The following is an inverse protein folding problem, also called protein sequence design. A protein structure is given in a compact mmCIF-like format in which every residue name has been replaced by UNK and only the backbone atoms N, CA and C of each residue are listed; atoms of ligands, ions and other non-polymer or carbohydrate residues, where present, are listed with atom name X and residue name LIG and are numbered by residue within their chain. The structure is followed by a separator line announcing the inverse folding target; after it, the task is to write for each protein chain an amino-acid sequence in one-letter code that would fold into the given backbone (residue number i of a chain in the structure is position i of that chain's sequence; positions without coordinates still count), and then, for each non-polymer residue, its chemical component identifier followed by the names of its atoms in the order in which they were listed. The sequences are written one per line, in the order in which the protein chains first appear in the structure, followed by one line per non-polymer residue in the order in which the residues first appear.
data_IF_711196669857
#
_entry.id   IF_711196669857
#
_cell.length_a   1.000
_cell.length_b   1.000
_cell.length_c   1.000
_cell.angle_alpha   90.00
_cell.angle_beta   90.00
_cell.angle_gamma   90.00
#
_symmetry.space_group_name_H-M   'P 1'
#
loop_
_entity.id
_entity.type
_entity.pdbx_description
1 polymer ?
#
# COMPACT_ATOMS: atom_id res chain seq x y z
N UNK A 1 13.94 3.20 -26.98
CA UNK A 1 13.71 2.24 -25.95
C UNK A 1 13.32 2.37 -24.91
N UNK A 2 12.00 1.64 -24.16
CA UNK A 2 12.35 1.70 -22.78
C UNK A 2 12.79 1.51 -22.19
N UNK A 3 13.93 2.38 -21.17
CA UNK A 3 14.82 1.74 -20.18
C UNK A 3 14.50 0.84 -19.98
N UNK A 4 15.40 -0.52 -19.39
CA UNK A 4 15.24 -1.70 -18.60
C UNK A 4 14.23 -0.73 -17.44
N UNK A 5 12.79 -1.03 -17.14
CA UNK A 5 12.26 -0.60 -15.48
C UNK A 5 13.02 -1.56 -14.82
N UNK A 6 13.91 -0.37 -13.10
CA UNK A 6 14.71 -1.21 -12.33
C UNK A 6 13.36 -1.90 -11.35
N UNK A 7 13.64 -3.10 -11.15
CA UNK A 7 12.82 -3.50 -10.28
C UNK A 7 13.08 -3.06 -9.00
N UNK A 8 11.95 -2.37 -8.14
CA UNK A 8 11.98 -2.72 -6.60
C UNK A 8 11.72 -3.27 -5.97
N UNK A 9 10.97 -4.18 -5.93
CA UNK A 9 10.40 -4.98 -5.03
C UNK A 9 10.44 -6.29 -6.24
N UNK A 10 10.47 -7.54 -5.50
CA UNK A 10 10.49 -8.71 -6.29
C UNK A 10 10.16 -10.02 -5.40
N UNK A 11 8.91 -10.33 -5.29
CA UNK A 11 8.44 -11.39 -4.91
C UNK A 11 8.37 -13.09 -5.99
N UNK A 12 8.86 -13.64 -5.08
CA UNK A 12 9.91 -15.41 -5.93
C UNK A 12 9.00 -16.45 -4.95
N UNK A 13 8.66 -17.00 -5.39
CA UNK A 13 7.51 -18.43 -4.89
C UNK A 13 7.05 -18.40 -3.40
N UNK A 14 6.26 -16.78 -3.44
CA UNK A 14 6.10 -16.94 -1.39
C UNK A 14 4.89 -17.56 -1.03
N UNK A 15 5.39 -18.26 0.19
CA UNK A 15 4.54 -19.46 0.54
C UNK A 15 4.18 -19.23 1.98
N UNK A 16 2.67 -18.55 2.50
CA UNK A 16 2.55 -18.68 4.09
C UNK A 16 1.31 -19.50 3.96
N UNK A 17 1.71 -20.21 5.63
CA UNK A 17 0.99 -21.35 6.18
C UNK A 17 0.51 -20.62 7.25
N UNK A 18 -0.88 -20.69 7.75
CA UNK A 18 -1.12 -20.98 9.14
C UNK A 18 -1.93 -22.12 9.70
N UNK A 19 -0.95 -23.19 10.71
CA UNK A 19 -1.42 -24.44 10.75
C UNK A 19 -1.48 -24.95 9.20
N UNK A 20 -2.88 -25.59 9.70
CA UNK A 20 -3.29 -26.54 8.19
C UNK A 20 -3.78 -25.61 6.92
N UNK A 21 -4.01 -24.10 7.28
CA UNK A 21 -4.12 -23.35 6.23
C UNK A 21 -3.21 -22.60 5.44
N UNK A 22 -3.52 -22.14 3.80
CA UNK A 22 -2.72 -22.10 3.27
C UNK A 22 -2.63 -20.69 2.62
N UNK A 23 -2.55 -19.56 3.23
CA UNK A 23 -2.92 -18.52 3.02
C UNK A 23 -2.24 -17.39 1.68
N UNK A 24 -1.48 -17.74 1.16
CA UNK A 24 -1.00 -17.38 -0.37
C UNK A 24 0.39 -18.86 -0.27
N UNK A 25 0.10 -18.77 -1.85
CA UNK A 25 0.87 -20.07 -2.21
C UNK A 25 1.51 -19.95 -3.26
N UNK A 26 2.89 -20.19 -3.23
CA UNK A 26 4.04 -20.00 -4.68
C UNK A 26 3.87 -18.85 -5.12
N UNK A 27 3.28 -17.43 -4.53
CA UNK A 27 2.83 -16.33 -5.09
C UNK A 27 4.24 -15.11 -5.78
N UNK A 28 4.65 -15.21 -7.07
CA UNK A 28 5.29 -14.56 -7.62
C UNK A 28 4.77 -13.36 -8.49
N UNK A 29 5.65 -12.42 -8.42
CA UNK A 29 5.69 -11.01 -8.65
C UNK A 29 6.46 -10.00 -8.64
N UNK A 30 6.88 -8.75 -9.66
CA UNK A 30 7.91 -7.99 -9.62
C UNK A 30 6.83 -7.14 -9.82
N UNK A 31 7.12 -5.60 -9.26
CA UNK A 31 7.05 -4.29 -9.38
C UNK A 31 8.42 -3.18 -9.50
N UNK A 32 7.84 -2.80 -10.44
CA UNK A 32 9.17 -1.65 -11.11
C UNK A 32 8.86 -0.60 -10.59
N UNK A 33 10.37 0.19 -10.60
CA UNK A 33 10.31 1.61 -10.19
C UNK A 33 9.28 2.32 -11.02
N UNK A 34 8.61 3.23 -10.04
CA UNK A 34 7.35 4.48 -10.20
C UNK A 34 6.32 3.87 -11.35
N UNK A 35 5.63 2.14 -11.02
CA UNK A 35 4.66 1.77 -11.13
C UNK A 35 3.82 1.78 -10.00
N UNK A 36 2.66 1.60 -10.24
CA UNK A 36 1.25 1.85 -9.30
C UNK A 36 0.71 0.11 -9.83
N UNK A 37 0.99 -1.20 -8.77
CA UNK A 37 0.34 -2.41 -8.91
C UNK A 37 -0.68 -2.14 -8.05
N UNK A 38 -1.79 -2.86 -8.59
CA UNK A 38 -2.82 -3.38 -8.52
C UNK A 38 -2.79 -4.79 -7.72
N UNK A 39 -2.90 -4.77 -6.09
CA UNK A 39 -3.44 -6.77 -5.86
C UNK A 39 -4.73 -6.59 -5.51
N UNK A 40 -5.41 -7.29 -6.90
CA UNK A 40 -6.95 -7.47 -6.22
C UNK A 40 -7.37 -9.36 -6.30
N UNK A 41 -8.60 -9.09 -6.10
CA UNK A 41 -9.33 -10.38 -5.68
C UNK A 41 -10.14 -10.42 -4.93
N UNK A 42 -11.09 -11.36 -4.88
CA UNK A 42 -12.15 -11.50 -3.51
C UNK A 42 -11.91 -11.78 -2.11
N UNK A 43 -12.52 -11.39 -1.26
CA UNK A 43 -12.20 -11.44 0.20
C UNK A 43 -11.46 -12.68 0.36
N UNK A 44 -10.61 -12.48 1.36
CA UNK A 44 -9.84 -14.10 2.08
C UNK A 44 -8.76 -14.33 0.61
N UNK A 45 -8.50 -13.85 -0.90
CA UNK A 45 -8.08 -14.01 -1.58
C UNK A 45 -6.91 -14.17 -0.75
N UNK A 46 -5.64 -13.64 0.03
CA UNK A 46 -4.92 -13.90 0.68
C UNK A 46 -3.63 -12.29 0.01
N UNK A 47 -4.31 -11.40 0.22
CA UNK A 47 -3.60 -10.12 -0.66
C UNK A 47 -3.65 -9.11 0.90
N UNK A 48 -4.31 -9.18 2.40
CA UNK A 48 -3.49 -8.68 3.74
C UNK A 48 -2.58 -9.59 3.48
N UNK A 49 -2.87 -10.64 3.88
CA UNK A 49 -1.51 -11.69 4.01
C UNK A 49 0.05 -11.15 3.00
N UNK A 50 -0.40 -10.93 1.94
CA UNK A 50 1.07 -10.23 1.25
C UNK A 50 1.75 -9.70 1.50
N UNK A 51 0.33 -8.38 2.07
CA UNK A 51 0.57 -6.88 2.03
C UNK A 51 1.32 -6.67 3.55
N UNK A 52 1.00 -7.81 4.50
CA UNK A 52 1.65 -8.55 6.12
C UNK A 52 3.18 -9.00 5.67
N UNK A 53 3.27 -9.64 5.12
CA UNK A 53 4.91 -10.51 4.34
C UNK A 53 5.24 -9.59 3.20
N UNK A 54 5.13 -8.19 3.01
CA UNK A 54 5.96 -7.41 2.30
C UNK A 54 6.89 -6.51 3.64
N UNK A 55 5.38 -5.88 4.21
CA UNK A 55 5.71 -4.86 4.82
C UNK A 55 6.51 -5.57 6.44
N UNK A 56 6.44 -6.74 6.86
CA UNK A 56 7.38 -7.51 7.84
C UNK A 56 6.57 -7.40 9.31
N UNK A 57 5.46 -7.35 8.61
CA UNK A 57 4.29 -7.89 9.90
C UNK A 57 4.31 -9.03 10.08
N UNK A 58 4.41 -9.84 9.14
CA UNK A 58 4.68 -11.57 8.89
C UNK A 58 5.97 -11.91 8.15
N UNK A 59 6.09 -13.10 8.48
CA UNK A 59 7.14 -13.95 7.98
C UNK A 59 6.78 -15.21 6.83
N UNK A 60 7.64 -15.18 5.63
CA UNK A 60 7.01 -16.05 5.03
C UNK A 60 7.26 -17.82 5.33
N UNK A 61 6.44 -18.65 5.04
CA UNK A 61 6.92 -20.23 5.25
C UNK A 61 7.80 -20.21 4.37
N UNK A 62 8.01 -19.81 3.22
CA UNK A 62 9.02 -20.28 1.78
C UNK A 62 8.90 -18.98 1.01
N UNK A 63 9.92 -19.11 0.27
CA UNK A 63 10.24 -18.12 -0.86
C UNK A 63 11.03 -16.90 -0.67
N UNK A 64 11.11 -16.51 -1.03
CA UNK A 64 11.90 -14.76 -1.17
C UNK A 64 11.23 -13.05 -1.57
N UNK A 65 11.43 -12.71 -0.80
CA UNK A 65 11.09 -10.79 -1.38
C UNK A 65 12.14 -10.04 -0.57
N UNK A 66 12.53 -9.95 -2.00
CA UNK A 66 13.72 -8.79 -2.35
C UNK A 66 13.49 -6.81 -2.83
N UNK A 67 13.78 -6.31 -1.98
CA UNK A 67 13.71 -4.66 -2.30
C UNK A 67 14.65 -4.20 -2.69
N UNK A 68 15.04 -3.76 -3.92
CA UNK A 68 16.16 -3.57 -4.85
C UNK A 68 17.21 -4.37 -4.91
N UNK A 69 16.82 -5.77 -4.88
CA UNK A 69 17.98 -6.96 -4.84
C UNK A 69 18.19 -7.31 -3.26
N UNK A 70 18.19 -6.49 -2.32
CA UNK A 70 18.18 -7.11 -0.76
C UNK A 70 17.14 -8.03 -0.51
N UNK A 71 17.85 -8.90 0.25
CA UNK A 71 16.67 -10.31 0.90
C UNK A 71 15.87 -9.12 2.09
N UNK A 72 14.77 -9.41 1.90
CA UNK A 72 13.89 -8.55 3.13
C UNK A 72 12.79 -9.88 3.81
N UNK A 73 12.88 -11.06 3.47
CA UNK A 73 12.17 -11.86 3.77
C UNK A 73 11.99 -12.27 5.43
N UNK A 74 11.20 -12.41 6.17
CA UNK A 74 11.51 -12.32 7.63
C UNK A 74 11.73 -11.46 8.37
N UNK A 75 12.62 -9.83 7.83
CA UNK A 75 12.70 -9.18 8.39
C UNK A 75 11.68 -8.32 8.96
N UNK A 76 12.00 -8.49 10.43
CA UNK A 76 10.48 -7.07 11.14
C UNK A 76 10.04 -5.98 10.35
N UNK A 77 9.00 -5.27 10.42
CA UNK A 77 8.60 -4.50 9.91
C UNK A 77 9.15 -3.20 10.27
N UNK A 78 9.85 -3.10 11.69
CA UNK A 78 10.69 -1.69 11.74
C UNK A 78 11.63 -1.77 10.69
N UNK A 79 12.89 -2.50 10.73
CA UNK A 79 13.31 -2.72 9.52
C UNK A 79 13.59 -2.31 8.58
N UNK A 80 12.30 -2.95 7.80
CA UNK A 80 11.85 -2.89 6.65
C UNK A 80 11.29 -1.14 6.33
N UNK A 81 10.65 -1.00 7.32
CA UNK A 81 10.32 0.57 6.99
C UNK A 81 11.69 1.61 6.91
N UNK A 82 12.94 1.47 7.59
CA UNK A 82 14.01 1.49 7.62
C UNK A 82 14.58 1.61 5.98
N UNK A 83 14.02 0.13 5.36
CA UNK A 83 14.35 0.17 4.02
C UNK A 83 13.81 1.03 2.97
N UNK A 84 12.95 1.40 3.41
CA UNK A 84 12.10 2.37 2.58
C UNK A 84 10.56 2.11 1.91
N UNK A 85 9.84 0.76 2.89
CA UNK A 85 8.52 0.74 2.81
C UNK A 85 7.65 1.47 4.06
N UNK A 86 6.78 2.00 3.40
CA UNK A 86 5.83 2.20 4.35
C UNK A 86 4.47 1.58 3.99
N UNK A 87 3.62 2.14 4.45
CA UNK A 87 2.44 1.06 4.80
C UNK A 87 1.29 2.18 5.38
N UNK A 88 0.15 2.38 4.81
CA UNK A 88 -1.29 2.49 5.36
C UNK A 88 -2.21 1.30 5.89
N UNK A 89 -2.90 1.06 6.88
CA UNK A 89 -3.91 -0.13 6.90
C UNK A 89 -5.17 0.28 6.43
N UNK A 90 -5.72 -0.83 6.67
CA UNK A 90 -7.22 -1.23 6.44
C UNK A 90 -7.89 -0.16 7.47
N UNK A 91 -7.86 -0.33 9.06
CA UNK A 91 -8.20 0.38 10.23
C UNK A 91 -6.97 1.12 10.28
N UNK A 92 -7.48 2.63 10.45
CA UNK A 92 -6.15 3.68 10.49
C UNK A 92 -5.72 3.49 11.78
N UNK A 93 -4.24 3.86 12.13
CA UNK A 93 -3.57 3.50 13.14
C UNK A 93 -3.06 4.87 13.37
N UNK A 94 -3.62 5.95 14.00
CA UNK A 94 -2.98 6.87 14.87
C UNK A 94 -2.31 6.77 16.26
N UNK A 95 -1.88 7.69 16.47
CA UNK A 95 -0.73 7.71 18.00
C UNK A 95 -1.87 8.37 18.56
N UNK A 96 -2.89 8.49 19.72
CA UNK A 96 -3.82 9.42 20.22
C UNK A 96 -3.48 9.95 20.87
N UNK A 97 -2.06 10.22 21.72
CA UNK A 97 -1.71 10.75 22.23
C UNK A 97 -0.61 12.28 21.90
N UNK A 98 -0.60 12.37 20.61
CA UNK A 98 -0.04 12.96 19.98
C UNK A 98 -1.02 14.17 19.03
N UNK A 99 -0.56 15.29 18.52
CA UNK A 99 -0.95 15.85 17.47
C UNK A 99 -0.99 15.64 16.11
N UNK A 100 -1.49 15.85 15.19
CA UNK A 100 -1.81 15.81 13.52
C UNK A 100 -0.43 16.09 13.40
N UNK A 101 0.30 17.08 13.66
CA UNK A 101 1.87 17.77 13.38
C UNK A 101 2.78 16.03 13.57
N UNK A 102 2.63 15.79 15.27
CA UNK A 102 3.44 15.06 15.71
C UNK A 102 3.62 13.58 14.90
N UNK A 103 2.41 13.36 14.74
CA UNK A 103 1.59 12.10 14.54
C UNK A 103 2.44 11.92 12.80
N UNK A 104 2.60 13.18 12.13
CA UNK A 104 3.07 12.75 10.36
C UNK A 104 4.97 12.89 11.00
N UNK A 105 5.07 14.01 11.85
CA UNK A 105 6.69 13.78 12.16
C UNK A 105 6.74 12.72 12.86
N UNK A 106 6.40 11.68 13.51
CA UNK A 106 6.96 10.46 13.74
C UNK A 106 7.49 9.29 12.04
N UNK A 107 6.50 9.76 11.32
CA UNK A 107 7.13 9.28 10.13
C UNK A 107 8.34 9.60 9.35
N UNK A 108 8.67 10.84 9.71
CA UNK A 108 9.94 11.44 9.12
C UNK A 108 10.93 10.94 10.12
N UNK A 109 10.72 10.76 11.61
CA UNK A 109 11.89 10.61 12.69
C UNK A 109 12.46 8.76 12.19
N UNK A 110 11.72 8.39 12.23
CA UNK A 110 11.77 6.88 12.29
C UNK A 110 11.59 5.94 10.93
N UNK A 111 11.46 7.25 9.65
CA UNK A 111 11.32 6.78 8.23
C UNK A 111 12.92 6.06 7.56
N UNK A 112 12.90 6.06 7.03
CA UNK A 112 13.92 5.33 5.60
C UNK A 112 14.98 6.79 5.68
N UNK A 113 14.73 8.08 5.19
CA UNK A 113 14.90 9.34 5.17
C UNK A 113 14.75 9.72 6.97
N UNK A 114 15.72 10.16 7.50
CA UNK A 114 14.95 10.68 8.88
C UNK A 114 15.51 11.82 8.49
N UNK A 115 14.64 12.89 9.29
CA UNK A 115 14.56 14.58 9.71
C UNK A 115 14.29 14.58 11.24
N UNK A 116 15.04 16.09 11.37
CA UNK A 116 14.65 16.15 13.08
C UNK A 116 14.58 17.85 13.15
N UNK A 117 14.17 18.59 14.32
CA UNK A 117 14.00 19.98 14.21
C UNK A 117 12.80 20.77 13.29
N UNK A 118 13.50 21.43 13.39
CA UNK A 118 12.63 22.52 11.68
C UNK A 118 12.56 22.00 10.19
N UNK A 119 13.76 21.05 9.92
CA UNK A 119 13.41 20.48 8.94
C UNK A 119 12.38 19.34 8.68
N UNK A 120 12.12 18.99 9.27
CA UNK A 120 11.09 17.83 10.00
C UNK A 120 9.43 18.61 10.29
N UNK A 121 9.70 19.96 10.97
CA UNK A 121 8.32 20.47 10.96
C UNK A 121 8.37 21.17 10.02
N UNK A 122 8.78 22.03 8.88
CA UNK A 122 8.15 22.34 7.74
C UNK A 122 8.06 21.31 6.84
N UNK A 123 9.13 19.94 6.75
CA UNK A 123 8.62 18.76 5.98
C UNK A 123 7.03 18.42 6.23
N UNK A 124 6.76 18.02 7.60
CA UNK A 124 5.34 17.33 7.78
C UNK A 124 4.55 18.23 7.99
N UNK A 125 4.53 19.80 7.86
CA UNK A 125 3.49 20.62 7.61
C UNK A 125 3.46 20.77 5.94
N UNK A 126 4.40 20.28 5.23
CA UNK A 126 4.23 20.57 3.89
C UNK A 126 2.91 19.65 3.44
N UNK A 127 3.51 18.17 4.12
CA UNK A 127 2.34 16.93 3.24
C UNK A 127 1.25 17.10 3.72
N UNK A 128 1.14 17.68 4.94
CA UNK A 128 -0.31 18.17 6.24
C UNK A 128 -1.05 19.01 4.62
N UNK A 129 -0.43 20.40 3.96
CA UNK A 129 -0.85 20.92 3.33
C UNK A 129 -1.37 20.54 2.22
N UNK A 130 -0.33 19.14 1.56
CA UNK A 130 -0.64 18.68 0.45
C UNK A 130 -1.72 17.47 0.57
N UNK A 131 -2.03 16.95 1.37
CA UNK A 131 -2.88 16.06 1.86
C UNK A 131 -4.47 16.61 2.16
N UNK A 132 -4.32 18.16 1.92
CA UNK A 132 -5.80 19.00 2.63
C UNK A 132 -6.02 19.48 3.91
N UNK A 133 -5.08 19.24 4.43
CA UNK A 133 -4.86 19.71 6.00
C UNK A 133 -4.22 20.59 6.50
N UNK A 134 -3.99 21.67 5.93
CA UNK A 134 -2.98 22.54 5.80
C UNK A 134 -2.73 23.23 7.03
N UNK A 135 -4.27 23.33 8.31
CA UNK A 135 -3.74 23.80 9.02
C UNK A 135 -4.55 23.00 10.37
N UNK A 136 -4.43 21.69 10.49
CA UNK A 136 -4.38 20.50 11.60
C UNK A 136 -3.24 20.44 12.32
N UNK A 137 -2.15 21.34 12.47
CA UNK A 137 -0.79 20.55 12.61
C UNK A 137 -1.48 20.36 14.22
N UNK A 138 -1.56 21.03 14.92
CA UNK A 138 -1.99 21.52 16.15
C UNK A 138 -3.40 20.91 17.15
N UNK A 139 -4.33 20.03 15.89
CA UNK A 139 -5.49 19.45 16.24
C UNK A 139 -5.13 18.00 17.13
N UNK A 140 -5.51 17.84 18.12
CA UNK A 140 -5.80 16.13 18.57
C UNK A 140 -6.32 15.08 17.79
N UNK A 141 -5.61 14.08 17.24
CA UNK A 141 -6.01 13.39 15.92
C UNK A 141 -7.26 13.06 16.48
N UNK A 142 -7.44 12.55 17.48
CA UNK A 142 -8.78 11.87 17.97
C UNK A 142 -9.87 12.92 17.57
N UNK A 143 -10.12 14.12 17.54
CA UNK A 143 -10.77 15.15 16.86
C UNK A 143 -11.02 14.99 15.43
N UNK A 144 -10.46 14.28 15.19
CA UNK A 144 -10.49 14.13 13.39
C UNK A 144 -11.59 13.67 12.74
N UNK A 145 -11.68 13.83 11.96
CA UNK A 145 -13.10 12.74 11.09
C UNK A 145 -12.68 11.75 10.58
N UNK A 146 -12.88 10.53 10.39
CA UNK A 146 -12.41 9.28 9.78
C UNK A 146 -11.42 9.87 8.55
N UNK A 147 -11.82 10.61 7.57
CA UNK A 147 -11.32 10.75 6.59
C UNK A 147 -9.76 11.36 6.80
N UNK A 148 -10.33 12.25 8.04
CA UNK A 148 -8.98 13.31 7.95
C UNK A 148 -8.01 12.69 8.46
N UNK A 149 -8.26 11.64 9.72
CA UNK A 149 -7.52 10.07 10.06
C UNK A 149 -6.72 9.63 8.73
N UNK A 150 -7.21 9.05 7.87
CA UNK A 150 -6.97 8.63 6.36
C UNK A 150 -5.59 9.66 5.97
N UNK A 151 -5.88 10.95 5.58
CA UNK A 151 -5.30 11.44 4.96
C UNK A 151 -3.91 11.94 5.89
N UNK A 152 -4.15 11.65 7.33
CA UNK A 152 -2.98 12.16 8.45
C UNK A 152 -2.29 10.74 8.52
N UNK A 153 -2.30 9.52 7.46
CA UNK A 153 -1.97 8.32 8.25
C UNK A 153 -1.06 8.45 6.78
N UNK A 154 -1.85 8.87 5.40
CA UNK A 154 -1.04 8.61 4.42
C UNK A 154 -0.02 10.06 4.36
N UNK A 155 -0.23 10.89 4.90
CA UNK A 155 0.56 12.02 5.25
C UNK A 155 1.99 11.64 5.93
N UNK A 156 1.97 10.96 7.50
CA UNK A 156 2.84 9.98 8.09
C UNK A 156 3.44 9.14 7.15
N UNK A 157 2.55 8.36 6.15
CA UNK A 157 3.23 6.55 5.64
C UNK A 157 4.45 8.06 4.67
N UNK A 158 4.42 8.90 4.15
CA UNK A 158 5.33 9.89 2.54
C UNK A 158 5.97 10.51 4.01
N UNK A 159 5.86 11.07 5.12
CA UNK A 159 6.92 11.62 5.65
C UNK A 159 8.26 10.42 6.07
N UNK A 160 8.17 9.02 5.63
CA UNK A 160 8.97 8.35 5.94
C UNK A 160 9.62 7.79 4.83
N UNK A 161 9.58 9.02 3.79
CA UNK A 161 10.10 8.93 2.53
C UNK A 161 10.21 8.05 1.44
N UNK A 162 9.35 7.13 1.81
CA UNK A 162 9.42 5.53 1.37
C UNK A 162 10.06 5.43 -0.31
N UNK A 163 10.62 4.20 -0.52
CA UNK A 163 10.55 4.20 -1.91
C UNK A 163 9.81 3.26 -2.56
N UNK A 164 9.17 2.36 -1.83
CA UNK A 164 7.71 1.34 -2.06
C UNK A 164 6.61 1.70 -0.85
N UNK A 165 5.49 2.09 -1.33
CA UNK A 165 4.29 2.61 -0.63
C UNK A 165 3.47 1.51 -0.37
N UNK A 166 2.90 0.96 0.35
CA UNK A 166 1.74 0.16 0.52
C UNK A 166 0.45 0.91 0.85
N UNK A 167 -0.58 1.04 -0.07
CA UNK A 167 -2.05 1.27 -0.24
C UNK A 167 -3.09 0.19 0.45
N UNK A 168 -3.28 0.19 2.17
CA UNK A 168 -4.49 -1.21 2.27
C UNK A 168 -5.67 -0.82 2.17
N UNK A 169 -6.74 -0.73 1.20
CA UNK A 169 -7.73 -0.36 1.04
C UNK A 169 -7.97 1.30 1.46
N UNK A 170 -7.26 1.96 0.92
CA UNK A 170 -7.35 3.26 1.43
C UNK A 170 -8.10 4.07 1.34
N UNK A 171 -9.25 3.60 0.01
CA UNK A 171 -10.24 4.24 -0.56
C UNK A 171 -11.59 3.85 0.28
N UNK A 172 -11.82 2.89 0.65
CA UNK A 172 -12.70 2.15 1.48
C UNK A 172 -13.66 3.04 2.23
N UNK A 173 -14.46 3.00 2.21
CA UNK A 173 -15.47 3.42 3.17
C UNK A 173 -15.81 5.16 3.31
N UNK A 174 -15.23 5.61 1.98
CA UNK A 174 -15.55 7.21 1.56
C UNK A 174 -16.74 7.13 0.98
N UNK A 175 -16.82 8.39 1.09
CA UNK A 175 -18.39 8.76 0.16
C UNK A 175 -17.65 9.57 -1.15
N UNK A 176 -18.38 9.42 -1.83
CA UNK A 176 -18.28 9.70 -3.56
C UNK A 176 -17.42 10.74 -3.85
N UNK A 177 -17.55 12.21 -2.75
CA UNK A 177 -16.81 13.49 -2.78
C UNK A 177 -15.69 12.73 -2.25
N UNK A 178 -15.11 12.44 -1.48
CA UNK A 178 -14.33 11.97 -0.19
C UNK A 178 -13.05 11.09 -1.52
N UNK A 179 -13.58 10.06 -2.32
CA UNK A 179 -13.32 9.03 -3.01
C UNK A 179 -12.57 10.12 -4.17
N UNK A 180 -13.38 10.72 -5.03
CA UNK A 180 -12.89 11.83 -5.97
C UNK A 180 -11.67 12.26 -5.35
N UNK A 181 -11.24 13.14 -4.00
CA UNK A 181 -10.24 13.85 -3.74
C UNK A 181 -9.38 12.51 -3.27
N UNK A 182 -9.64 11.53 -2.59
CA UNK A 182 -8.57 10.54 -2.75
C UNK A 182 -7.75 9.76 -3.84
N UNK A 183 -8.85 9.77 -4.82
CA UNK A 183 -7.93 8.92 -5.99
C UNK A 183 -7.16 10.33 -6.57
N UNK A 184 -7.59 11.85 -6.48
CA UNK A 184 -6.84 12.65 -7.17
C UNK A 184 -5.76 12.67 -6.50
N UNK A 185 -5.45 12.43 -4.79
CA UNK A 185 -4.29 12.59 -4.44
C UNK A 185 -3.13 11.09 -4.81
N UNK A 186 -3.96 10.08 -5.08
CA UNK A 186 -3.03 8.91 -5.38
C UNK A 186 -2.18 9.04 -6.82
N UNK A 187 -3.03 9.60 -7.50
CA UNK A 187 -2.86 9.99 -9.14
C UNK A 187 -1.60 11.02 -9.01
N UNK A 188 -1.77 12.40 -8.20
CA UNK A 188 -0.48 13.02 -7.59
C UNK A 188 0.77 12.26 -7.27
N UNK A 189 0.57 11.27 -6.43
CA UNK A 189 1.32 10.77 -6.14
C UNK A 189 2.33 9.72 -7.34
N UNK A 190 1.47 9.42 -7.85
CA UNK A 190 1.91 8.21 -9.72
C UNK A 190 2.59 9.48 -10.52
N UNK A 191 2.09 10.58 -10.47
CA UNK A 191 2.52 11.55 -11.95
C UNK A 191 3.73 12.03 -10.96
N UNK A 192 4.18 11.93 -9.51
CA UNK A 192 5.46 12.15 -8.67
C UNK A 192 6.57 10.82 -8.96
N UNK A 193 5.90 10.32 -9.89
CA UNK A 193 6.84 8.64 -9.78
C UNK A 193 6.91 7.69 -9.09
N UNK A 194 6.30 7.83 -7.82
CA UNK A 194 6.32 6.99 -6.72
C UNK A 194 5.59 5.62 -6.77
N UNK A 195 6.82 4.69 -6.82
CA UNK A 195 6.34 3.46 -6.64
C UNK A 195 5.12 2.74 -5.52
N UNK A 196 4.11 2.70 -5.96
CA UNK A 196 3.09 1.74 -4.81
C UNK A 196 2.54 0.40 -5.48
N UNK A 197 1.85 0.14 -4.51
CA UNK A 197 1.09 -1.37 -4.37
C UNK A 197 -0.02 -1.10 -3.37
N UNK A 198 -1.21 -1.13 -4.32
CA UNK A 198 -2.44 -0.46 -3.77
C UNK A 198 -3.43 -1.89 -4.01
N UNK A 199 -4.02 -2.07 -2.66
CA UNK A 199 -5.34 -3.25 -2.71
C UNK A 199 -6.60 -2.53 -2.13
N UNK A 200 -7.02 -2.98 -3.33
CA UNK A 200 -8.61 -1.64 -3.48
C UNK A 200 -10.34 -2.56 -4.14
N UNK A 201 -10.98 -2.41 -3.46
CA UNK A 201 -12.22 -3.08 -3.97
C UNK A 201 -13.04 -1.93 -5.54
N UNK A 202 -12.94 -0.16 -5.10
CA UNK A 202 -12.93 0.38 -6.01
C UNK A 202 -12.86 0.23 -7.26
N UNK A 203 -13.29 -0.79 -8.17
CA UNK A 203 -13.18 -0.44 -9.80
C UNK A 203 -12.91 0.54 -10.72
N UNK A 204 -13.63 1.06 -10.24
CA UNK A 204 -12.74 2.28 -11.11
C UNK A 204 -11.42 3.09 -10.45
N UNK A 205 -11.23 3.38 -9.00
CA UNK A 205 -9.87 3.59 -8.78
C UNK A 205 -8.66 2.69 -9.54
N UNK A 206 -9.03 1.60 -9.46
CA UNK A 206 -7.91 0.32 -9.83
C UNK A 206 -7.50 0.36 -11.21
N UNK A 207 -9.00 1.05 -12.24
CA UNK A 207 -8.96 1.08 -13.53
C UNK A 207 -8.22 2.79 -13.68
N UNK A 208 -8.03 3.60 -13.09
CA UNK A 208 -7.94 4.90 -13.21
C UNK A 208 -6.37 4.87 -12.41
N UNK A 209 -5.74 4.36 -11.65
CA UNK A 209 -4.97 4.49 -10.75
C UNK A 209 -3.71 3.68 -11.04
N UNK A 210 -4.36 1.78 -11.67
CA UNK A 210 -2.98 1.57 -11.72
C UNK A 210 -2.45 0.96 -12.93
N UNK A 211 -1.22 0.76 -12.91
CA UNK A 211 -0.60 0.45 -14.60
C UNK A 211 -1.25 -1.38 -15.29
N UNK A 212 -0.72 -2.05 -13.64
CA UNK A 212 -0.91 -3.14 -14.00
C UNK A 212 -1.59 -4.11 -12.71
N UNK A 213 -2.17 -4.95 -12.62
CA UNK A 213 -2.98 -5.40 -11.81
C UNK A 213 -2.22 -7.58 -11.74
N UNK A 214 -2.20 -7.58 -10.07
CA UNK A 214 -2.19 -9.32 -10.14
C UNK A 214 -3.86 -9.42 -9.19
N UNK A 215 -4.38 -10.84 -9.88
CA UNK A 215 -5.32 -10.86 -9.69
C UNK A 215 -5.08 -12.16 -8.35
N UNK A 216 -5.70 -12.36 -7.12
CA UNK A 216 -5.67 -13.45 -6.18
C UNK A 216 -6.97 -13.99 -6.08
N UNK A 217 -6.43 -15.44 -6.02
CA UNK A 217 -7.79 -15.93 -5.79
C UNK A 217 -7.40 -17.27 -4.92
N UNK A 218 -8.26 -17.72 -3.26
CA UNK A 218 -7.75 -18.72 -2.68
C UNK A 218 -6.37 -18.64 -2.58
N UNK A 219 -5.44 -17.78 -2.31
CA UNK A 219 -4.02 -17.57 -2.27
C UNK A 219 -2.88 -17.87 -3.26
N UNK A 220 -3.34 -17.90 -4.64
CA UNK A 220 -2.60 -18.04 -5.82
C UNK A 220 -2.84 -16.89 -6.79
N UNK A 221 -2.29 -16.74 -7.15
CA UNK A 221 -2.10 -15.50 -8.51
C UNK A 221 -3.08 -16.37 -9.45
N UNK A 222 -4.31 -15.57 -10.36
CA UNK A 222 -5.02 -16.75 -11.68
C UNK A 222 -4.43 -15.28 -12.56
N UNK A 223 -4.30 -13.99 -12.80
CA UNK A 223 -4.14 -13.17 -13.36
C UNK A 223 -3.56 -12.17 -13.24
N UNK A 224 -2.63 -11.81 -14.18
CA UNK A 224 -1.90 -10.51 -14.25
C UNK A 224 -2.18 -10.34 -15.92
N UNK A 225 -1.80 -8.31 -15.62
CA UNK A 225 -2.02 -7.43 -17.09
C UNK A 225 -2.82 -6.17 -16.39
N UNK A 226 -2.49 -5.44 -17.60
CA UNK A 226 -3.63 -4.43 -17.34
C UNK A 226 -4.47 -4.11 -16.51
N UNK A 227 -5.02 -3.38 -15.67
CA UNK A 227 -6.76 -3.30 -15.25
C UNK A 227 -7.56 -3.49 -16.15
N UNK A 228 -7.52 -2.98 -17.64
CA UNK A 228 -8.34 -3.53 -18.87
C UNK A 228 -8.71 -4.83 -18.96
N UNK A 229 -7.39 -5.78 -19.29
CA UNK A 229 -7.11 -7.11 -19.40
C UNK A 229 -7.94 -7.94 -18.46
N UNK A 230 -7.28 -7.89 -17.03
CA UNK A 230 -7.81 -8.73 -15.83
C UNK A 230 -9.08 -8.54 -15.26
N UNK A 231 -9.79 -7.51 -15.57
CA UNK A 231 -11.08 -7.40 -15.77
C UNK A 231 -12.08 -7.76 -16.60
N UNK A 232 -11.61 -8.26 -17.43
CA UNK A 232 -12.22 -8.45 -18.75
C UNK A 232 -11.87 -10.58 -18.91
N UNK A 233 -11.24 -10.68 -17.74
CA UNK A 233 -10.74 -12.42 -17.86
C UNK A 233 -11.80 -13.19 -17.32
N UNK A 234 -12.22 -14.30 -17.99
CA UNK A 234 -13.30 -14.95 -17.36
C UNK A 234 -13.49 -15.75 -16.16
N UNK A 235 -11.87 -16.14 -15.38
CA UNK A 235 -11.37 -16.69 -14.82
C UNK A 235 -11.38 -15.92 -13.30
N UNK A 236 -11.01 -14.54 -13.52
CA UNK A 236 -11.48 -13.58 -13.01
C UNK A 236 -13.02 -13.13 -12.66
N UNK A 237 -13.42 -13.21 -13.71
CA UNK A 237 -14.89 -13.11 -13.27
C UNK A 237 -15.68 -13.78 -12.95
N UNK A 238 -15.23 -15.15 -12.94
CA UNK A 238 -16.15 -16.48 -11.83
C UNK A 238 -15.04 -16.30 -10.44
N UNK A 239 -13.93 -15.90 -10.02
CA UNK A 239 -13.69 -15.74 -8.71
C UNK A 239 -14.26 -14.48 -7.87
N UNK A 240 -14.68 -13.46 -8.88
CA UNK A 240 -15.79 -12.46 -8.27
C UNK A 240 -16.97 -12.91 -7.90
N UNK A 241 -17.53 -13.53 -8.90
CA UNK A 241 -19.22 -14.01 -9.05
C UNK A 241 -19.81 -14.92 -7.93
N UNK A 242 -18.38 -15.80 -7.84
CA UNK A 242 -18.55 -16.84 -7.42
C UNK A 242 -19.15 -18.07 -8.61
N UNK A 243 -18.80 -19.16 -8.07
CA UNK A 243 -19.36 -20.51 -9.33
C UNK A 243 -21.09 -20.02 -8.70
N UNK A 244 -21.45 -19.56 -9.26
CA UNK A 244 -22.86 -19.73 -9.80
C UNK A 244 -23.93 -20.87 -9.88
N UNK A 245 -22.88 -21.73 -10.08
CA UNK A 245 -23.73 -23.37 -9.86
C UNK A 245 -23.52 -24.18 -9.28
N UNK A 246 -22.94 -23.95 -7.44
CA UNK A 246 -22.65 -24.86 -6.82
C UNK A 246 -23.88 -25.46 -5.54
#
# INVERSE_FOLDING_TARGET
MPSADKTALQVGDVTKRFGGLIAVQNLSFALAENEVLGLIGPNGSGKTTMMNLISGALRPTSGEIRLYGDDIAGVGASRIANKGIARTFQLVRMLPGLTVLENVSAGGVFGHTRRWGKELDDYAQALLQRVGLPNAGDVAVTALTYIDQKRVELARALASDPKVLLLDEWLAGLNPTELKTGIALIEQLRVEGRTIIIVEHVMHAIRSLCDRCIVMSSGVKIAEGTPREVLADAEVIRAYLGDADA
#
